data_IF_464585920019
#
_entry.id   IF_464585920019
#
_cell.length_a   1.000
_cell.length_b   1.000
_cell.length_c   1.000
_cell.angle_alpha   90.00
_cell.angle_beta   90.00
_cell.angle_gamma   90.00
#
_symmetry.space_group_name_H-M   'P 1'
#
loop_
_entity.id
_entity.type
_entity.pdbx_description
1 polymer ?
#
# COMPACT_ATOMS: atom_id res chain seq x y z
N UNK A 1 -34.77 -23.84 35.28
CA UNK A 1 -33.50 -22.67 34.22
C UNK A 1 -32.07 -23.43 33.78
N UNK A 2 -32.02 -24.00 33.02
CA UNK A 2 -30.76 -24.30 32.33
C UNK A 2 -29.70 -23.47 32.62
N UNK A 3 -28.75 -23.42 33.63
CA UNK A 3 -27.50 -22.47 33.93
C UNK A 3 -26.64 -23.27 33.08
N UNK A 4 -26.25 -21.86 31.68
CA UNK A 4 -25.27 -21.49 31.13
C UNK A 4 -24.17 -22.05 31.87
N UNK A 5 -23.31 -22.39 32.64
CA UNK A 5 -21.95 -22.58 32.90
C UNK A 5 -20.85 -21.91 31.78
N UNK A 6 -20.44 -20.84 31.67
CA UNK A 6 -19.53 -20.32 31.38
C UNK A 6 -18.10 -21.34 31.77
N UNK A 7 -17.29 -22.03 31.83
CA UNK A 7 -15.51 -22.62 31.57
C UNK A 7 -16.12 -23.41 33.22
N UNK A 8 -16.18 -24.32 33.44
CA UNK A 8 -16.24 -25.13 34.52
C UNK A 8 -14.75 -25.66 35.19
N UNK A 9 -14.76 -24.72 35.71
CA UNK A 9 -13.20 -24.14 36.57
C UNK A 9 -12.86 -25.62 37.32
N UNK A 10 -13.77 -26.43 37.96
CA UNK A 10 -13.34 -27.82 38.60
C UNK A 10 -13.39 -28.73 37.77
N UNK A 11 -13.89 -29.07 36.84
CA UNK A 11 -13.74 -30.46 35.94
C UNK A 11 -12.06 -30.40 35.32
N UNK A 12 -11.64 -29.44 35.31
CA UNK A 12 -10.54 -28.50 34.10
C UNK A 12 -8.94 -28.33 35.05
N UNK A 13 -9.44 -28.42 36.34
CA UNK A 13 -8.64 -27.30 37.46
C UNK A 13 -7.15 -27.39 37.07
N UNK A 14 -6.96 -28.87 36.76
CA UNK A 14 -5.55 -29.14 37.15
C UNK A 14 -4.88 -29.17 35.85
N UNK A 15 -5.64 -28.79 34.20
CA UNK A 15 -5.37 -28.70 32.74
C UNK A 15 -4.97 -27.73 32.65
N UNK A 16 -3.39 -26.78 32.29
CA UNK A 16 -2.75 -25.73 31.69
C UNK A 16 -3.44 -24.99 30.70
N UNK A 17 -4.58 -26.12 30.03
CA UNK A 17 -5.04 -25.58 28.39
C UNK A 17 -6.28 -24.79 28.89
N UNK A 18 -7.13 -25.14 29.91
CA UNK A 18 -8.34 -24.83 30.41
C UNK A 18 -8.04 -22.94 30.95
N UNK A 19 -8.90 -22.93 30.43
CA UNK A 19 -9.52 -21.32 29.97
C UNK A 19 -7.92 -20.28 29.26
N UNK A 20 -6.83 -21.31 28.52
CA UNK A 20 -6.20 -20.88 27.76
C UNK A 20 -6.45 -19.94 26.79
N UNK A 21 -5.78 -18.65 25.96
CA UNK A 21 -6.10 -17.75 24.74
C UNK A 21 -5.23 -18.40 23.97
N UNK A 22 -5.51 -18.92 22.55
CA UNK A 22 -4.30 -19.21 21.84
C UNK A 22 -4.23 -18.05 20.28
N UNK A 23 -3.39 -17.69 20.29
CA UNK A 23 -3.28 -16.45 19.38
C UNK A 23 -2.26 -17.27 18.07
N UNK A 24 -2.92 -17.40 16.86
CA UNK A 24 -1.97 -17.87 15.85
C UNK A 24 -1.82 -16.69 14.70
N UNK A 25 -0.59 -16.50 14.41
CA UNK A 25 -0.56 -15.69 13.14
C UNK A 25 0.78 -15.74 12.43
N UNK A 26 0.67 -15.31 10.91
CA UNK A 26 2.15 -15.38 10.58
C UNK A 26 2.54 -13.73 10.67
N UNK A 27 3.74 -13.11 10.54
CA UNK A 27 4.36 -11.75 11.49
C UNK A 27 3.79 -10.66 10.60
N UNK A 28 3.29 -10.10 11.77
CA UNK A 28 2.19 -8.83 11.18
C UNK A 28 3.00 -7.95 10.47
N UNK A 29 2.07 -7.73 9.25
CA UNK A 29 2.75 -7.01 8.40
C UNK A 29 2.67 -5.32 8.71
N UNK A 30 1.17 -5.43 9.17
CA UNK A 30 0.74 -3.78 10.05
C UNK A 30 1.28 -3.65 11.35
N UNK A 31 1.45 -2.24 11.78
CA UNK A 31 1.47 -1.70 13.15
C UNK A 31 0.21 -1.78 14.04
N UNK A 32 -0.72 -2.76 13.72
CA UNK A 32 -1.89 -2.77 14.15
C UNK A 32 -2.06 -4.09 14.64
N UNK A 33 -1.48 -5.15 13.93
CA UNK A 33 -1.13 -6.32 13.82
C UNK A 33 0.25 -6.79 14.81
N UNK A 34 0.88 -5.43 15.16
CA UNK A 34 2.40 -6.04 16.35
C UNK A 34 0.99 -6.13 17.71
N UNK A 35 0.43 -6.51 18.00
CA UNK A 35 -0.16 -7.01 19.34
C UNK A 35 0.17 -8.39 20.20
N UNK A 36 0.64 -9.35 19.00
CA UNK A 36 0.86 -9.97 19.05
C UNK A 36 2.65 -10.45 20.10
N UNK A 37 3.59 -9.49 19.59
CA UNK A 37 4.15 -9.30 20.20
C UNK A 37 4.06 -8.72 21.41
N UNK A 38 2.91 -8.48 22.18
CA UNK A 38 2.97 -7.56 23.45
C UNK A 38 3.17 -9.05 24.28
N UNK A 39 2.65 -10.00 23.95
CA UNK A 39 2.70 -11.20 24.56
C UNK A 39 4.32 -12.46 24.62
N UNK A 40 5.31 -11.59 23.82
CA UNK A 40 6.59 -11.76 24.09
C UNK A 40 6.92 -11.00 25.35
N UNK A 41 6.46 -9.36 25.27
CA UNK A 41 6.81 -8.89 26.29
C UNK A 41 6.80 -9.09 27.76
N UNK A 42 5.24 -9.63 28.16
CA UNK A 42 4.39 -10.18 29.13
C UNK A 42 5.20 -12.00 28.98
N UNK A 43 5.81 -12.56 28.64
CA UNK A 43 6.29 -13.59 28.36
C UNK A 43 7.48 -13.68 29.00
N UNK A 44 8.87 -12.19 28.89
CA UNK A 44 9.94 -11.48 29.71
C UNK A 44 9.14 -11.46 31.19
N UNK A 45 7.81 -10.95 31.06
CA UNK A 45 7.78 -10.50 32.60
C UNK A 45 7.14 -11.60 33.36
N UNK A 46 6.74 -12.38 32.72
CA UNK A 46 5.99 -13.50 33.32
C UNK A 46 5.63 -14.78 32.90
N UNK A 47 6.89 -15.50 32.49
CA UNK A 47 7.20 -16.75 31.65
C UNK A 47 6.51 -17.92 32.17
N UNK A 48 5.90 -18.09 33.60
CA UNK A 48 5.02 -19.15 33.38
C UNK A 48 3.44 -18.66 33.48
N UNK A 49 3.38 -17.58 32.79
CA UNK A 49 2.03 -17.63 32.50
C UNK A 49 1.84 -17.36 30.94
N UNK A 50 2.84 -16.64 30.26
CA UNK A 50 2.58 -16.39 28.90
C UNK A 50 3.51 -17.11 28.09
N UNK A 51 3.19 -17.76 26.90
CA UNK A 51 3.91 -18.09 26.05
C UNK A 51 4.06 -17.60 24.75
N UNK A 52 5.19 -17.26 24.16
CA UNK A 52 5.61 -16.64 22.51
C UNK A 52 6.39 -17.71 22.21
N UNK A 53 5.57 -18.26 20.93
CA UNK A 53 6.94 -18.77 20.26
C UNK A 53 6.71 -18.53 18.55
N UNK A 54 8.21 -18.14 18.07
CA UNK A 54 7.82 -17.96 16.63
C UNK A 54 9.64 -19.00 16.25
N UNK A 55 8.28 -19.06 14.95
CA UNK A 55 9.51 -20.30 14.22
C UNK A 55 9.19 -20.02 12.20
N UNK A 56 10.07 -20.47 11.53
CA UNK A 56 10.47 -19.96 9.77
C UNK A 56 9.99 -21.28 9.05
N UNK A 57 9.99 -21.17 8.43
CA UNK A 57 9.44 -22.68 7.47
C UNK A 57 10.76 -23.65 7.41
N UNK A 58 12.31 -22.74 7.72
CA UNK A 58 13.50 -23.88 8.45
C UNK A 58 12.74 -24.98 9.78
N UNK A 59 12.11 -24.20 10.40
CA UNK A 59 11.49 -25.05 11.28
C UNK A 59 10.70 -26.05 11.56
N UNK A 60 10.28 -26.05 10.10
CA UNK A 60 9.23 -27.49 9.85
C UNK A 60 9.98 -28.25 8.75
N UNK A 61 10.74 -29.61 9.69
CA UNK A 61 11.40 -30.90 8.77
C UNK A 61 10.34 -31.42 7.78
N UNK A 62 9.27 -31.43 7.90
CA UNK A 62 8.52 -32.14 6.88
C UNK A 62 7.88 -31.24 6.04
N UNK A 63 8.48 -30.24 5.77
CA UNK A 63 8.18 -29.58 4.53
C UNK A 63 9.30 -30.29 3.41
N UNK A 64 9.26 -30.42 2.00
CA UNK A 64 9.31 -30.84 0.47
C UNK A 64 10.76 -29.76 0.74
N UNK A 65 12.13 -30.40 0.37
CA UNK A 65 13.63 -29.87 0.31
C UNK A 65 13.00 -28.74 -0.51
N UNK A 66 12.22 -28.47 -1.86
CA UNK A 66 11.91 -27.37 -2.42
C UNK A 66 11.14 -26.60 -2.43
N UNK A 67 10.46 -26.95 -0.65
CA UNK A 67 8.88 -25.88 -0.63
C UNK A 67 9.61 -24.10 -0.77
N UNK A 68 10.89 -24.14 0.21
CA UNK A 68 11.10 -22.83 0.68
C UNK A 68 11.78 -21.88 -0.67
N UNK A 69 12.74 -22.73 -1.86
CA UNK A 69 13.22 -22.64 -3.28
C UNK A 69 11.65 -21.79 -4.06
N UNK A 70 10.92 -22.92 -4.44
CA UNK A 70 9.55 -22.84 -5.05
C UNK A 70 8.29 -21.33 -4.55
N UNK A 71 8.82 -21.36 -2.82
CA UNK A 71 8.17 -19.61 -2.35
C UNK A 71 9.24 -18.73 -2.51
N UNK A 72 10.22 -18.76 -2.51
CA UNK A 72 11.06 -17.50 -3.33
C UNK A 72 11.02 -17.74 -4.45
N UNK A 73 10.65 -18.12 -5.23
CA UNK A 73 10.01 -17.97 -6.90
C UNK A 73 9.52 -17.04 -7.08
N UNK A 74 8.23 -18.59 -6.76
CA UNK A 74 7.04 -17.87 -7.12
C UNK A 74 5.97 -16.82 -6.49
N UNK A 75 6.95 -16.01 -4.78
CA UNK A 75 5.92 -14.71 -4.00
C UNK A 75 6.88 -13.96 -4.47
N UNK A 76 6.35 -12.89 -4.06
CA UNK A 76 6.84 -11.61 -3.97
C UNK A 76 7.63 -11.57 -2.78
N UNK A 77 9.27 -10.90 -2.87
CA UNK A 77 10.33 -11.55 -2.30
C UNK A 77 10.16 -10.78 -0.69
N UNK A 78 9.07 -9.75 -0.23
CA UNK A 78 8.44 -9.13 1.01
C UNK A 78 7.68 -10.54 1.79
N UNK A 79 6.66 -10.81 0.37
CA UNK A 79 5.91 -11.85 1.25
C UNK A 79 6.67 -12.71 1.70
N UNK A 80 7.27 -13.04 0.75
CA UNK A 80 8.51 -14.32 1.20
C UNK A 80 8.97 -14.40 2.55
N UNK A 81 9.91 -13.30 2.59
CA UNK A 81 10.44 -12.58 3.87
C UNK A 81 9.32 -12.91 5.11
N UNK A 82 8.32 -12.65 4.68
CA UNK A 82 7.30 -11.69 6.24
C UNK A 82 6.84 -13.08 6.28
N UNK A 83 6.16 -13.90 5.66
CA UNK A 83 5.57 -14.89 5.40
C UNK A 83 5.82 -16.77 5.69
N UNK A 84 7.50 -16.60 5.21
CA UNK A 84 8.23 -17.81 4.91
C UNK A 84 9.36 -17.67 5.99
N UNK A 85 10.00 -16.77 5.97
CA UNK A 85 11.35 -16.97 7.11
C UNK A 85 10.74 -15.33 8.33
N UNK A 86 9.87 -15.77 8.33
CA UNK A 86 9.06 -14.60 10.03
C UNK A 86 10.14 -13.41 10.03
N UNK A 87 10.12 -12.68 8.79
CA UNK A 87 11.15 -11.60 9.33
C UNK A 87 9.81 -9.97 9.92
N UNK A 88 10.46 -9.53 10.54
CA UNK A 88 10.49 -8.64 11.29
C UNK A 88 9.97 -7.12 11.37
N UNK A 89 9.26 -6.53 10.21
CA UNK A 89 8.94 -5.39 9.83
C UNK A 89 8.76 -4.03 10.93
N UNK A 90 9.87 -2.76 11.13
CA UNK A 90 10.14 -2.40 11.86
C UNK A 90 9.73 -1.16 11.42
N UNK A 91 9.08 0.41 11.65
CA UNK A 91 8.49 1.22 11.03
C UNK A 91 9.85 2.39 11.85
N UNK A 92 10.57 3.05 10.81
CA UNK A 92 11.76 3.88 11.41
C UNK A 92 11.26 4.84 11.74
N UNK A 93 11.59 5.08 13.23
CA UNK A 93 11.74 6.73 13.86
C UNK A 93 11.21 8.08 13.08
N UNK A 94 12.11 8.11 12.12
CA UNK A 94 12.42 8.87 11.36
C UNK A 94 11.65 8.71 9.91
N UNK A 95 10.27 8.55 9.74
CA UNK A 95 9.46 8.79 8.66
C UNK A 95 8.81 9.42 7.93
N UNK A 96 9.01 9.50 6.40
CA UNK A 96 8.51 10.78 5.53
C UNK A 96 6.81 11.38 6.12
N UNK A 97 6.18 10.21 6.51
CA UNK A 97 4.57 9.72 6.61
C UNK A 97 4.33 10.05 7.98
N UNK A 98 4.51 10.74 8.67
CA UNK A 98 4.53 10.91 10.40
C UNK A 98 2.98 10.84 10.79
N UNK A 99 2.35 11.33 10.09
CA UNK A 99 0.34 11.01 10.16
C UNK A 99 -0.22 9.71 9.66
N UNK A 100 0.88 8.92 8.55
CA UNK A 100 0.56 7.52 8.44
C UNK A 100 0.02 6.88 9.11
N UNK A 101 -0.76 6.38 9.50
CA UNK A 101 -1.60 5.30 10.22
C UNK A 101 -2.47 4.05 9.96
N UNK A 102 -2.01 2.91 10.40
CA UNK A 102 -2.24 1.68 9.11
C UNK A 102 -3.94 1.49 9.58
N UNK A 103 -4.28 2.08 11.16
CA UNK A 103 -6.01 1.64 11.17
C UNK A 103 -6.88 2.61 10.63
N UNK A 104 -6.02 3.89 10.56
CA UNK A 104 -6.89 4.96 9.61
C UNK A 104 -6.76 4.76 8.32
N UNK A 105 -5.80 4.50 7.37
CA UNK A 105 -5.57 4.76 6.07
C UNK A 105 -6.17 3.13 5.39
N UNK A 106 -5.62 2.13 6.08
CA UNK A 106 -5.64 0.85 5.36
C UNK A 106 -7.20 0.57 5.47
N UNK A 107 -7.45 -0.60 4.37
CA UNK A 107 -8.58 -1.04 4.47
C UNK A 107 -8.72 -2.56 4.34
N UNK A 108 -9.26 -3.34 5.03
CA UNK A 108 -9.83 -4.99 4.63
C UNK A 108 -11.24 -5.01 4.37
N UNK A 109 -12.08 -3.95 4.55
CA UNK A 109 -13.41 -4.41 4.17
C UNK A 109 -13.41 -4.33 2.11
N UNK A 110 -13.43 -5.56 1.64
CA UNK A 110 -13.38 -5.42 0.21
C UNK A 110 -14.46 -6.25 -0.11
N UNK A 111 -15.41 -6.98 0.73
CA UNK A 111 -16.23 -7.91 0.42
C UNK A 111 -17.41 -7.14 0.99
N UNK A 112 -18.63 -6.92 0.08
CA UNK A 112 -20.25 -6.86 0.70
C UNK A 112 -20.74 -8.08 0.13
N UNK A 113 -22.21 -8.45 1.01
CA UNK A 113 -22.61 -10.05 0.77
C UNK A 113 -23.93 -9.26 -0.35
N UNK A 114 -24.58 -9.80 -1.00
CA UNK A 114 -25.49 -9.86 -1.97
C UNK A 114 -26.45 -11.29 -1.78
N UNK A 115 -27.80 -11.17 -1.81
CA UNK A 115 -28.42 -12.22 -2.02
C UNK A 115 -28.85 -12.56 -3.35
N UNK A 116 -28.43 -13.73 -3.74
CA UNK A 116 -29.20 -14.62 -5.07
C UNK A 116 -30.85 -14.37 -4.86
N UNK A 117 -31.03 -14.42 -6.19
CA UNK A 117 -32.33 -15.38 -6.19
C UNK A 117 -33.11 -16.18 -5.54
N UNK A 118 -32.08 -16.98 -4.84
CA UNK A 118 -32.09 -18.40 -3.96
C UNK A 118 -32.04 -17.86 -2.58
N UNK A 119 -31.82 -16.35 -2.33
CA UNK A 119 -32.10 -16.13 -0.63
C UNK A 119 -30.45 -16.61 -0.06
N UNK A 120 -29.08 -16.78 -1.04
CA UNK A 120 -28.02 -17.43 -0.36
C UNK A 120 -27.42 -15.52 -0.42
N UNK A 121 -26.50 -15.66 0.59
CA UNK A 121 -25.93 -14.71 0.88
C UNK A 121 -24.39 -15.07 0.31
N UNK A 122 -24.20 -14.39 -1.16
CA UNK A 122 -22.69 -14.24 -2.01
C UNK A 122 -21.98 -13.21 -1.30
N UNK A 123 -20.88 -13.20 -1.37
CA UNK A 123 -19.62 -12.36 -1.22
C UNK A 123 -19.47 -11.43 -2.75
N UNK A 124 -19.67 -10.45 -2.37
CA UNK A 124 -19.47 -9.40 -3.96
C UNK A 124 -18.40 -8.79 -3.57
N UNK A 125 -16.88 -8.93 -4.57
CA UNK A 125 -15.97 -8.03 -4.49
C UNK A 125 -16.41 -6.52 -4.62
N UNK A 126 -16.78 -5.44 -4.20
CA UNK A 126 -17.29 -4.12 -4.27
C UNK A 126 -15.80 -3.19 -3.85
N UNK A 127 -14.89 -3.60 -3.77
CA UNK A 127 -13.67 -2.61 -3.61
C UNK A 127 -13.68 -1.69 -4.81
N UNK A 128 -13.67 -1.89 -6.12
CA UNK A 128 -13.52 -0.60 -7.02
C UNK A 128 -15.12 -0.76 -8.02
N UNK A 129 -15.26 0.82 -8.61
CA UNK A 129 -16.41 0.73 -9.28
C UNK A 129 -16.15 0.52 -10.91
N UNK A 130 -16.84 -0.39 -11.64
CA UNK A 130 -15.99 -0.73 -12.92
C UNK A 130 -16.77 -0.16 -13.82
N UNK A 131 -17.63 0.74 -13.16
CA UNK A 131 -18.65 1.90 -14.55
C UNK A 131 -17.52 2.85 -14.03
N UNK A 132 -16.73 3.64 -13.17
CA UNK A 132 -16.18 4.60 -12.96
C UNK A 132 -14.13 4.39 -13.45
N UNK A 133 -13.99 5.30 -14.51
CA UNK A 133 -12.23 5.65 -14.80
C UNK A 133 -11.23 5.06 -13.80
N UNK A 134 -10.78 4.27 -14.01
CA UNK A 134 -9.23 3.89 -13.29
C UNK A 134 -8.27 5.41 -13.45
N UNK A 135 -7.68 5.87 -11.93
CA UNK A 135 -6.49 6.39 -11.52
C UNK A 135 -5.39 5.73 -12.16
N UNK A 136 -3.89 6.14 -12.59
CA UNK A 136 -2.92 5.33 -12.41
C UNK A 136 -2.12 6.29 -12.53
N UNK A 137 -1.00 6.02 -10.64
CA UNK A 137 0.46 6.65 -10.89
C UNK A 137 1.27 6.07 -10.83
N UNK A 138 2.62 6.63 -12.18
CA UNK A 138 3.71 5.58 -12.70
C UNK A 138 4.70 6.75 -12.07
N UNK A 139 5.65 5.37 -11.56
CA UNK A 139 7.06 6.10 -10.84
C UNK A 139 7.98 5.29 -12.21
N UNK A 140 8.90 6.12 -12.77
CA UNK A 140 10.01 5.14 -13.72
C UNK A 140 10.90 4.68 -13.18
N UNK A 141 12.01 4.22 -13.24
CA UNK A 141 13.66 4.18 -12.73
C UNK A 141 13.84 2.66 -14.15
N UNK A 142 15.04 2.91 -14.04
CA UNK A 142 16.38 1.88 -14.64
C UNK A 142 16.48 0.73 -14.14
N UNK A 143 15.76 0.54 -13.16
CA UNK A 143 15.76 -0.48 -12.14
C UNK A 143 14.02 -1.29 -12.35
N UNK A 144 13.07 -0.50 -12.04
CA UNK A 144 11.97 -0.59 -12.04
C UNK A 144 11.31 0.14 -12.30
N UNK A 145 9.77 -0.03 -12.88
CA UNK A 145 8.62 0.63 -13.05
C UNK A 145 7.65 -0.33 -12.54
N UNK A 146 6.86 1.24 -11.29
CA UNK A 146 6.11 0.78 -10.57
C UNK A 146 4.91 1.82 -11.17
N UNK A 147 3.50 1.25 -10.48
CA UNK A 147 2.16 2.36 -10.18
C UNK A 147 1.54 1.68 -9.27
N UNK A 148 0.40 2.64 -8.84
CA UNK A 148 -0.64 2.63 -7.88
C UNK A 148 -1.84 2.80 -8.71
N UNK A 149 -2.75 1.92 -8.70
CA UNK A 149 -4.39 2.12 -9.00
C UNK A 149 -5.42 2.39 -8.03
N UNK A 150 -6.15 3.59 -8.71
CA UNK A 150 -7.11 4.38 -7.47
C UNK A 150 -8.32 4.53 -8.05
N UNK A 151 -8.94 4.77 -7.16
CA UNK A 151 -10.49 5.02 -7.78
C UNK A 151 -10.70 6.81 -6.87
N UNK A 152 -11.30 7.47 -7.13
CA UNK A 152 -11.77 8.79 -6.54
C UNK A 152 -13.08 8.55 -6.73
N UNK A 153 -13.83 8.46 -5.13
CA UNK A 153 -15.56 8.68 -4.41
C UNK A 153 -15.53 9.72 -3.66
N UNK A 154 -16.59 9.98 -3.76
CA UNK A 154 -16.74 11.17 -2.80
C UNK A 154 -16.66 11.43 -1.66
N UNK A 155 -15.47 12.36 -1.53
CA UNK A 155 -14.83 12.76 -0.30
C UNK A 155 -13.77 12.07 0.36
N UNK A 156 -13.13 10.83 -0.78
CA UNK A 156 -12.58 9.56 -0.95
C UNK A 156 -11.66 9.30 -1.91
N UNK A 157 -10.23 9.04 -1.62
CA UNK A 157 -9.41 8.44 -2.40
C UNK A 157 -8.86 7.33 -2.36
N UNK A 158 -9.66 5.86 -2.84
CA UNK A 158 -9.37 4.53 -2.71
C UNK A 158 -8.31 4.36 -3.67
N UNK A 159 -7.32 3.87 -2.69
CA UNK A 159 -5.77 2.99 -3.49
C UNK A 159 -6.20 1.36 -3.33
N UNK A 160 -6.43 0.87 -4.89
CA UNK A 160 -7.11 -0.18 -5.09
C UNK A 160 -6.06 -1.01 -4.92
N UNK A 161 -4.89 -1.05 -5.86
CA UNK A 161 -4.14 -1.72 -6.24
C UNK A 161 -2.42 -1.09 -5.94
N UNK A 162 -1.35 -1.70 -5.98
CA UNK A 162 -0.05 -1.62 -6.48
C UNK A 162 0.61 -2.55 -7.27
N UNK A 163 1.28 -2.00 -8.62
CA UNK A 163 1.64 -2.62 -9.68
C UNK A 163 3.51 -2.71 -9.89
N UNK A 164 4.13 -3.47 -9.93
CA UNK A 164 5.38 -3.43 -10.20
C UNK A 164 5.89 -4.10 -11.45
N UNK A 165 7.11 -4.27 -12.19
CA UNK A 165 7.88 -5.08 -12.93
C UNK A 165 9.18 -4.32 -12.72
N UNK A 166 9.61 -5.67 -12.58
CA UNK A 166 11.45 -5.73 -12.99
C UNK A 166 12.18 -6.71 -13.89
N UNK A 167 11.55 -7.33 -14.87
CA UNK A 167 11.84 -7.77 -15.76
C UNK A 167 10.49 -7.15 -16.90
N UNK A 168 11.17 -6.95 -18.18
CA UNK A 168 10.15 -6.78 -19.17
C UNK A 168 9.68 -8.09 -20.29
N UNK A 169 8.09 -8.72 -20.47
CA UNK A 169 8.18 -9.77 -21.17
C UNK A 169 8.94 -9.70 -22.20
N UNK A 170 8.82 -10.54 -22.89
CA UNK A 170 9.67 -10.99 -23.94
C UNK A 170 9.20 -10.14 -25.56
N UNK A 171 10.43 -9.27 -25.78
CA UNK A 171 9.86 -8.76 -27.01
C UNK A 171 8.67 -7.02 -26.49
N UNK A 172 8.91 -6.51 -25.64
CA UNK A 172 8.20 -5.96 -24.71
C UNK A 172 9.35 -5.00 -23.96
N UNK A 173 8.98 -4.06 -23.61
CA UNK A 173 10.00 -2.76 -22.64
C UNK A 173 9.06 -2.70 -21.24
N UNK A 174 10.08 -3.08 -20.18
CA UNK A 174 9.34 -2.91 -18.64
C UNK A 174 8.44 -1.42 -18.84
N UNK A 175 8.07 -0.48 -19.38
CA UNK A 175 6.77 0.06 -19.39
C UNK A 175 5.19 -0.61 -20.41
N UNK A 176 5.59 -1.16 -21.01
CA UNK A 176 4.49 -1.99 -21.54
C UNK A 176 4.30 -3.13 -21.40
N UNK A 177 5.16 -3.70 -20.07
CA UNK A 177 4.87 -4.87 -19.31
C UNK A 177 4.09 -4.08 -18.44
N UNK A 178 4.51 -3.34 -17.51
CA UNK A 178 3.59 -2.63 -16.86
C UNK A 178 2.10 -2.51 -17.32
N UNK A 179 1.90 -1.82 -18.40
CA UNK A 179 0.72 -1.69 -19.20
C UNK A 179 -0.57 -2.66 -19.50
N UNK A 180 0.56 -3.97 -19.70
CA UNK A 180 0.20 -5.12 -19.55
C UNK A 180 -0.28 -5.59 -18.12
N UNK A 181 0.05 -5.18 -16.99
CA UNK A 181 0.00 -5.90 -15.55
C UNK A 181 -0.62 -5.36 -15.53
N UNK A 182 -1.12 -3.85 -15.76
CA UNK A 182 -2.33 -2.87 -14.99
C UNK A 182 -3.50 -3.53 -15.94
N UNK A 183 -3.56 -3.87 -17.21
CA UNK A 183 -4.84 -4.58 -17.57
C UNK A 183 -4.94 -5.93 -17.59
N UNK A 184 -4.44 -6.61 -17.10
CA UNK A 184 -4.52 -8.10 -16.50
C UNK A 184 -5.20 -7.91 -15.29
N UNK A 185 -4.91 -6.94 -13.91
CA UNK A 185 -5.54 -6.96 -12.56
C UNK A 185 -6.51 -6.69 -12.98
N UNK A 186 -7.55 -5.86 -14.21
CA UNK A 186 -8.78 -5.53 -14.29
C UNK A 186 -9.37 -5.67 -15.02
N UNK A 187 -9.54 -7.14 -15.79
CA UNK A 187 -10.43 -7.70 -17.17
C UNK A 187 -11.74 -6.79 -17.03
N UNK A 188 -12.37 -7.08 -16.00
CA UNK A 188 -14.08 -7.19 -16.09
C UNK A 188 -14.30 -5.36 -16.09
N UNK A 189 -13.41 -4.61 -15.68
CA UNK A 189 -13.33 -2.97 -16.33
C UNK A 189 -14.64 -2.89 -17.16
N UNK A 190 -15.58 -2.21 -16.73
CA UNK A 190 -16.67 -2.19 -18.21
C UNK A 190 -16.15 -0.73 -18.57
N UNK A 191 -16.03 0.68 -17.69
CA UNK A 191 -15.54 1.30 -18.27
C UNK A 191 -14.00 2.41 -18.63
N UNK A 192 -13.83 1.07 -20.11
CA UNK A 192 -12.08 1.22 -20.09
C UNK A 192 -11.62 2.54 -20.21
N UNK A 193 -11.87 3.38 -19.50
CA UNK A 193 -10.77 4.87 -19.19
C UNK A 193 -9.86 4.55 -18.45
N UNK A 194 -8.63 5.27 -18.99
CA UNK A 194 -7.57 5.03 -17.42
C UNK A 194 -7.26 6.85 -17.65
N UNK A 195 -6.83 7.38 -16.39
CA UNK A 195 -6.22 8.66 -16.19
C UNK A 195 -4.82 8.20 -15.54
N UNK A 196 -3.60 8.38 -16.59
CA UNK A 196 -2.37 8.38 -15.92
C UNK A 196 -1.62 9.72 -15.40
N UNK A 197 -1.21 9.62 -14.18
CA UNK A 197 -0.42 10.48 -13.18
C UNK A 197 0.99 10.12 -13.47
N UNK A 198 1.96 11.10 -13.00
CA UNK A 198 3.69 10.41 -12.91
C UNK A 198 3.86 11.68 -12.76
N UNK A 199 5.04 12.09 -12.46
CA UNK A 199 6.54 13.37 -12.13
C UNK A 199 6.12 14.12 -13.47
N UNK A 200 7.46 14.66 -13.21
CA UNK A 200 7.28 15.67 -14.65
C UNK A 200 8.74 15.18 -15.49
N UNK A 201 9.09 13.86 -15.18
CA UNK A 201 9.98 13.14 -16.33
C UNK A 201 9.28 12.28 -17.00
N UNK A 202 8.00 13.14 -17.75
CA UNK A 202 7.36 12.51 -19.14
C UNK A 202 8.07 12.36 -20.43
N UNK A 203 9.63 13.47 -20.43
CA UNK A 203 10.21 13.18 -21.38
C UNK A 203 11.26 12.03 -21.27
N UNK A 204 11.68 11.40 -20.29
CA UNK A 204 12.71 9.96 -20.00
C UNK A 204 12.07 9.03 -21.25
N UNK A 205 13.26 8.31 -21.62
CA UNK A 205 13.51 7.18 -22.44
C UNK A 205 13.66 6.03 -21.60
N UNK A 206 13.36 5.05 -21.96
CA UNK A 206 13.79 3.92 -21.91
C UNK A 206 14.93 3.52 -22.74
N UNK A 207 16.28 2.39 -21.55
CA UNK A 207 16.94 1.67 -22.60
C UNK A 207 16.52 0.82 -23.49
N UNK A 208 17.04 1.34 -24.69
CA UNK A 208 16.54 0.65 -25.96
C UNK A 208 15.00 1.31 -26.87
N UNK A 209 14.67 2.50 -26.64
CA UNK A 209 13.67 3.13 -27.05
C UNK A 209 14.08 4.59 -27.33
N UNK A 210 13.41 5.12 -28.61
CA UNK A 210 12.87 6.22 -28.77
C UNK A 210 11.83 7.38 -28.28
N UNK A 211 10.57 6.07 -27.72
CA UNK A 211 9.92 7.13 -27.42
C UNK A 211 9.78 7.17 -25.49
N UNK A 212 9.07 8.22 -24.94
CA UNK A 212 9.20 8.44 -23.66
C UNK A 212 8.48 7.60 -23.00
N UNK A 213 8.63 6.94 -21.46
CA UNK A 213 7.94 5.25 -20.94
C UNK A 213 6.32 5.73 -20.59
N UNK A 214 6.34 7.10 -20.00
CA UNK A 214 4.74 7.19 -20.04
C UNK A 214 3.96 7.09 -21.74
N UNK A 215 4.60 7.79 -22.37
CA UNK A 215 3.70 7.39 -23.98
C UNK A 215 4.08 5.93 -24.60
N UNK A 216 4.89 5.27 -24.16
CA UNK A 216 5.01 3.62 -24.14
C UNK A 216 4.01 3.00 -23.51
N UNK A 217 3.47 3.16 -22.51
CA UNK A 217 2.36 2.95 -21.78
C UNK A 217 0.99 3.20 -21.89
N UNK A 218 1.05 4.64 -22.29
CA UNK A 218 -0.43 4.74 -23.19
C UNK A 218 -0.43 4.68 -24.16
N UNK A 219 0.55 4.00 -25.43
CA UNK A 219 0.64 3.51 -26.22
C UNK A 219 0.24 1.72 -26.30
N UNK A 220 0.26 1.32 -25.48
CA UNK A 220 -0.30 -0.31 -25.02
C UNK A 220 -1.72 -0.39 -24.24
N UNK A 221 -1.86 0.52 -23.55
CA UNK A 221 -2.82 0.45 -23.05
C UNK A 221 -4.07 0.77 -24.07
N UNK A 222 -3.60 1.95 -25.36
CA UNK A 222 -4.78 2.08 -26.08
C UNK A 222 -4.51 0.80 -26.86
N UNK A 223 -3.89 0.21 -27.74
CA UNK A 223 -3.29 -1.15 -27.87
C UNK A 223 -4.43 -2.10 -27.37
N UNK A 224 -4.81 -2.19 -26.26
CA UNK A 224 -5.46 -3.17 -25.47
C UNK A 224 -7.05 -2.61 -25.28
N UNK A 225 -7.21 -1.49 -25.68
CA UNK A 225 -8.89 -1.17 -26.19
C UNK A 225 -9.13 -0.09 -24.85
N UNK A 226 -7.91 -0.11 -24.58
CA UNK A 226 -8.45 1.65 -22.95
C UNK A 226 -8.22 2.90 -23.52
N UNK A 227 -9.43 3.55 -23.50
CA UNK A 227 -8.79 5.38 -22.97
C UNK A 227 -8.24 5.98 -22.06
N UNK A 228 -6.50 6.42 -23.01
CA UNK A 228 -5.61 6.88 -22.13
C UNK A 228 -5.58 8.30 -22.31
N UNK A 229 -5.95 9.06 -20.75
CA UNK A 229 -6.08 10.50 -20.50
C UNK A 229 -4.94 10.94 -19.59
N UNK A 230 -3.75 11.74 -20.16
CA UNK A 230 -2.22 12.02 -19.60
C UNK A 230 -2.36 12.97 -18.63
N UNK A 231 -2.25 12.71 -17.31
CA UNK A 231 -2.16 13.99 -15.96
C UNK A 231 -0.77 14.18 -15.38
N UNK A 232 0.26 14.41 -16.60
CA UNK A 232 1.47 14.55 -16.13
C UNK A 232 2.08 15.75 -15.13
N UNK A 233 2.91 15.98 -13.89
CA UNK A 233 3.01 17.19 -13.62
C UNK A 233 4.13 17.70 -14.42
N UNK A 234 3.58 18.96 -15.14
CA UNK A 234 4.81 20.11 -15.69
C UNK A 234 5.97 20.49 -15.27
N UNK A 235 5.70 20.25 -13.67
CA UNK A 235 7.35 20.86 -12.75
C UNK A 235 7.00 20.01 -11.77
N UNK A 236 8.08 19.77 -11.23
CA UNK A 236 8.26 18.56 -10.03
C UNK A 236 8.15 19.85 -9.13
N UNK A 237 6.90 19.69 -8.35
CA UNK A 237 6.86 20.72 -6.73
C UNK A 237 7.82 20.69 -6.09
N UNK A 238 7.95 22.28 -5.23
CA UNK A 238 8.94 21.94 -4.00
C UNK A 238 8.61 20.91 -2.88
N UNK A 239 9.77 20.17 -2.22
CA UNK A 239 10.05 18.87 -1.32
C UNK A 239 8.70 19.09 -0.14
N UNK A 240 9.43 20.59 0.03
CA UNK A 240 8.40 20.86 1.05
C UNK A 240 6.71 21.16 1.47
N UNK A 241 6.58 21.87 0.02
CA UNK A 241 5.03 22.01 -0.19
C UNK A 241 4.04 20.33 -0.26
N UNK A 242 4.97 19.60 -1.10
CA UNK A 242 4.38 18.43 -1.14
C UNK A 242 4.26 17.26 -0.23
N UNK A 243 5.72 17.46 1.24
CA UNK A 243 5.53 16.93 2.78
C UNK A 243 3.89 17.47 3.21
N UNK A 244 3.90 18.97 3.11
CA UNK A 244 2.78 19.41 4.08
C UNK A 244 1.46 19.51 3.54
N UNK A 245 1.00 19.23 1.99
CA UNK A 245 -0.11 18.54 1.75
C UNK A 245 0.00 16.91 2.11
N UNK A 246 0.52 16.33 2.20
CA UNK A 246 0.25 15.03 2.30
C UNK A 246 0.34 14.96 3.63
N UNK A 247 0.75 15.42 4.57
CA UNK A 247 0.61 14.98 5.87
C UNK A 247 -0.61 15.91 6.69
N UNK A 248 -1.27 16.86 5.37
CA UNK A 248 -2.67 17.40 5.91
C UNK A 248 -3.63 16.27 5.25
N UNK A 249 -3.41 15.52 4.19
CA UNK A 249 -4.41 15.04 3.79
C UNK A 249 -4.72 13.59 4.85
N UNK A 250 -3.62 12.75 5.32
CA UNK A 250 -2.83 12.16 6.07
C UNK A 250 -3.38 11.96 7.21
N UNK A 251 -3.49 13.68 7.93
CA UNK A 251 -3.99 13.92 9.30
C UNK A 251 -5.54 13.99 9.06
N UNK A 252 -5.86 13.70 8.11
CA UNK A 252 -7.20 13.71 8.01
C UNK A 252 -8.28 14.71 8.88
N UNK A 253 -7.83 15.91 8.99
CA UNK A 253 -8.36 17.53 9.75
C UNK A 253 -8.87 18.23 9.11
N UNK A 254 -9.49 18.13 7.59
CA UNK A 254 -10.09 18.98 6.67
C UNK A 254 -11.26 18.03 5.90
N UNK A 255 -12.04 18.44 6.43
CA UNK A 255 -13.57 18.25 5.29
C UNK A 255 -13.35 18.52 3.87
N UNK A 256 -12.61 19.00 3.10
CA UNK A 256 -12.33 19.84 1.69
C UNK A 256 -11.19 18.85 0.81
N UNK A 257 -10.65 18.31 1.88
CA UNK A 257 -9.60 16.75 1.49
C UNK A 257 -9.79 15.65 1.39
N UNK A 258 -9.66 14.78 0.70
CA UNK A 258 -10.23 13.77 0.46
C UNK A 258 -9.90 12.53 2.17
N UNK A 259 -10.37 11.74 2.31
CA UNK A 259 -9.98 10.59 2.94
C UNK A 259 -9.02 9.85 2.43
N UNK A 260 -8.20 9.17 2.83
CA UNK A 260 -7.05 8.00 1.80
C UNK A 260 -7.36 6.67 2.44
N UNK A 261 -8.20 5.92 1.29
CA UNK A 261 -8.75 4.45 1.90
C UNK A 261 -7.60 3.59 0.84
N UNK A 262 -7.01 2.47 1.91
CA UNK A 262 -5.67 1.96 0.97
C UNK A 262 -5.83 0.29 0.93
N UNK A 263 -6.50 -0.41 0.10
CA UNK A 263 -6.21 -1.79 0.18
C UNK A 263 -5.98 -2.17 0.68
N UNK A 264 -5.81 -2.94 1.92
CA UNK A 264 -4.84 -3.61 2.58
C UNK A 264 -3.94 -5.03 2.09
N UNK A 265 -5.04 -5.29 1.31
CA UNK A 265 -4.60 -7.03 0.85
C UNK A 265 -3.73 -6.80 -0.23
N UNK A 266 -4.20 -5.90 -1.47
CA UNK A 266 -3.18 -5.85 -2.75
C UNK A 266 -2.17 -4.66 -2.44
N UNK A 267 -2.61 -3.69 -1.54
CA UNK A 267 -1.07 -2.77 -1.73
C UNK A 267 -0.14 -3.22 -0.43
N UNK A 268 0.10 -4.08 0.06
CA UNK A 268 1.04 -4.13 0.99
C UNK A 268 2.55 -3.87 0.86
N UNK A 269 2.90 -3.89 -0.37
CA UNK A 269 4.29 -3.05 -1.25
C UNK A 269 3.86 -1.58 -1.07
N UNK A 270 3.29 -0.53 -1.18
CA UNK A 270 3.27 0.69 -1.06
C UNK A 270 2.90 1.07 0.30
N UNK A 271 1.88 0.22 0.93
CA UNK A 271 2.09 0.71 2.88
C UNK A 271 3.49 0.34 3.11
N UNK A 272 3.89 -0.63 3.03
CA UNK A 272 5.79 -1.10 3.72
C UNK A 272 6.68 0.47 2.86
N UNK A 273 6.45 0.25 1.62
CA UNK A 273 7.28 1.92 1.26
C UNK A 273 6.85 2.98 1.84
N UNK A 274 5.62 3.54 2.54
CA UNK A 274 5.39 4.58 3.06
C UNK A 274 5.87 4.39 4.61
N UNK A 275 5.86 3.43 5.22
CA UNK A 275 6.36 3.28 6.45
C UNK A 275 7.60 3.43 6.45
N UNK A 276 8.47 2.62 5.54
CA UNK A 276 9.70 2.74 5.75
C UNK A 276 10.54 3.71 4.70
N UNK A 277 9.82 4.38 4.15
CA UNK A 277 10.66 6.08 3.85
C UNK A 277 11.10 6.72 4.66
N UNK A 278 12.64 6.66 4.78
CA UNK A 278 13.78 7.81 5.89
C UNK A 278 13.21 9.05 5.45
N UNK A 279 13.14 10.22 5.91
CA UNK A 279 13.21 11.89 5.92
C UNK A 279 14.55 11.85 5.91
N UNK A 280 14.85 13.13 5.38
CA UNK A 280 16.35 13.56 5.40
C UNK A 280 15.75 15.00 5.97
N UNK A 281 16.55 16.08 6.36
CA UNK A 281 16.77 17.47 6.85
C UNK A 281 16.13 18.38 6.16
N UNK A 282 15.33 18.17 4.96
CA UNK A 282 15.31 18.86 3.83
C UNK A 282 13.83 18.81 3.71
N UNK A 283 12.86 17.79 4.24
CA UNK A 283 11.72 17.39 3.61
C UNK A 283 11.73 16.54 2.56
N UNK A 284 13.14 15.72 2.30
CA UNK A 284 13.09 15.03 1.14
C UNK A 284 13.53 13.32 1.55
N UNK A 285 12.53 12.48 0.78
CA UNK A 285 13.34 11.05 1.20
C UNK A 285 14.52 10.39 1.27
N UNK A 286 14.91 9.66 1.76
CA UNK A 286 16.31 9.60 1.72
C UNK A 286 16.19 8.65 0.33
N UNK A 287 16.78 8.65 -0.33
CA UNK A 287 16.94 7.69 -1.32
C UNK A 287 18.34 6.69 -1.53
N UNK A 288 18.87 7.40 -0.47
CA UNK A 288 20.79 6.12 -0.38
C UNK A 288 19.91 4.31 -0.61
N UNK A 289 19.21 4.17 -0.50
CA UNK A 289 18.71 2.54 -0.44
C UNK A 289 18.42 1.78 -2.35
N UNK A 290 17.75 3.14 -2.88
CA UNK A 290 17.72 2.81 -4.15
C UNK A 290 18.61 2.17 -4.99
N UNK A 291 20.34 2.70 -4.59
CA UNK A 291 21.43 2.39 -5.34
C UNK A 291 22.04 0.89 -4.72
N UNK A 292 21.39 0.73 -3.70
CA UNK A 292 21.83 -0.54 -3.78
C UNK A 292 21.25 -1.92 -3.56
N UNK A 293 22.10 -2.81 -4.09
CA UNK A 293 21.68 -4.37 -4.67
C UNK A 293 21.14 -5.32 -3.67
N UNK A 294 21.01 -5.06 -2.64
CA UNK A 294 20.94 -6.11 -1.45
C UNK A 294 19.46 -5.27 -1.11
N UNK A 295 19.39 -4.31 -0.88
CA UNK A 295 17.69 -3.85 -0.35
C UNK A 295 16.43 -3.86 -1.50
N UNK A 296 15.77 -5.11 -2.06
CA UNK A 296 14.70 -4.77 -2.66
C UNK A 296 14.10 -3.40 -3.05
N UNK A 297 14.32 -3.09 -4.41
CA UNK A 297 13.92 -1.80 -4.90
C UNK A 297 12.26 -1.23 -4.56
N UNK A 298 11.49 -2.01 -4.95
CA UNK A 298 10.53 -2.01 -4.85
C UNK A 298 9.81 -1.52 -3.30
N UNK A 299 10.25 -1.45 -2.12
CA UNK A 299 10.52 -1.11 -0.95
C UNK A 299 11.08 -0.12 -0.51
N UNK A 300 12.09 0.61 -1.24
CA UNK A 300 12.92 1.12 -0.85
C UNK A 300 11.98 3.21 -0.93
N UNK A 301 11.13 3.53 -1.98
CA UNK A 301 10.81 4.79 -1.95
C UNK A 301 9.93 4.90 -3.09
N UNK A 302 9.69 3.95 -4.08
CA UNK A 302 9.61 3.94 -5.73
C UNK A 302 7.92 4.18 -5.44
N UNK A 303 7.10 3.15 -4.84
CA UNK A 303 5.50 3.04 -4.83
C UNK A 303 4.76 4.57 -3.87
N UNK A 304 5.47 4.65 -2.67
CA UNK A 304 5.30 6.06 -2.57
C UNK A 304 5.55 7.38 -2.66
N UNK A 305 6.49 7.44 -3.91
CA UNK A 305 6.38 8.33 -4.69
C UNK A 305 5.35 8.32 -5.77
N UNK A 306 5.24 7.92 -6.02
CA UNK A 306 3.75 7.34 -7.20
C UNK A 306 2.92 7.73 -6.30
N UNK A 307 2.48 7.54 -5.32
CA UNK A 307 1.48 8.15 -4.28
C UNK A 307 1.60 9.52 -3.86
N UNK A 308 2.35 10.31 -4.10
CA UNK A 308 3.26 11.32 -3.84
C UNK A 308 2.83 12.49 -5.08
N UNK A 309 2.96 11.56 -6.18
CA UNK A 309 2.39 12.43 -7.56
C UNK A 309 0.97 13.02 -7.73
N UNK A 310 -0.02 11.67 -7.15
CA UNK A 310 -1.50 11.99 -7.62
C UNK A 310 -1.87 12.74 -6.55
N UNK A 311 -1.83 12.82 -5.25
CA UNK A 311 -2.03 13.30 -4.55
C UNK A 311 -1.42 14.89 -4.08
N UNK A 312 -0.14 15.26 -4.87
CA UNK A 312 -0.24 16.54 -5.14
C UNK A 312 -0.79 17.00 -6.82
N UNK A 313 -1.55 16.04 -7.37
CA UNK A 313 -1.74 16.82 -8.89
C UNK A 313 -3.21 16.67 -8.87
N UNK A 314 -3.79 15.84 -7.50
CA UNK A 314 -5.33 16.43 -7.55
C UNK A 314 -5.66 17.53 -6.23
N UNK A 315 -4.67 17.73 -5.92
CA UNK A 315 -4.89 18.67 -4.22
C UNK A 315 -4.34 20.12 -3.95
N UNK A 316 -2.98 19.67 -4.90
CA UNK A 316 -2.85 21.09 -4.66
C UNK A 316 -3.24 22.61 -4.75
N UNK A 317 -3.68 22.68 -5.90
CA UNK A 317 -4.81 23.54 -6.28
C UNK A 317 -5.97 23.67 -4.97
N UNK A 318 -6.29 22.97 -4.13
CA UNK A 318 -7.82 23.23 -3.22
C UNK A 318 -6.12 23.63 -2.04
N UNK A 319 -5.73 22.99 -1.75
CA UNK A 319 -3.86 23.51 -0.85
C UNK A 319 -3.77 24.93 -0.99
N UNK A 320 -3.54 25.79 -1.89
CA UNK A 320 -3.11 26.74 -2.48
C UNK A 320 -4.58 27.74 -1.56
N UNK A 321 -5.80 27.19 -2.27
CA UNK A 321 -6.27 28.43 -1.82
C UNK A 321 -7.18 28.13 -0.24
N UNK A 322 -6.17 27.80 0.27
CA UNK A 322 -6.36 27.52 1.81
C UNK A 322 -5.11 28.51 2.12
N UNK A 323 -4.04 28.59 1.98
CA UNK A 323 -2.48 29.60 2.15
C UNK A 323 -3.26 30.63 1.90
N UNK A 324 -3.92 30.97 0.71
CA UNK A 324 -4.51 32.79 0.59
C UNK A 324 -5.39 33.15 1.68
N UNK A 325 -6.30 32.10 1.91
CA UNK A 325 -7.33 32.53 2.79
C UNK A 325 -6.52 32.48 4.34
N UNK A 326 -6.21 31.87 4.83
CA UNK A 326 -5.14 31.77 6.37
C UNK A 326 -4.36 32.94 6.06
N UNK A 327 -3.34 33.33 5.13
CA UNK A 327 -3.02 34.70 5.25
C UNK A 327 -3.22 36.39 5.08
N UNK A 328 -5.00 36.13 4.81
CA UNK A 328 -5.80 37.15 4.24
C UNK A 328 -6.71 37.54 5.86
N UNK A 329 -6.26 36.55 7.02
CA UNK A 329 -6.86 37.67 8.60
C UNK A 329 -5.71 38.20 9.50
N UNK A 330 -5.53 39.83 8.34
CA UNK A 330 -5.08 41.05 9.05
C UNK A 330 -5.79 40.78 10.22
N UNK A 331 -4.68 41.03 11.60
CA UNK A 331 -5.67 41.91 12.75
C UNK A 331 -6.39 43.00 12.17
N UNK A 332 -7.45 43.14 12.56
CA UNK A 332 -8.15 44.81 12.47
C UNK A 332 -7.45 44.68 13.94
N UNK A 333 -6.62 46.22 13.95
CA UNK A 333 -6.03 46.63 15.19
C UNK A 333 -7.44 47.65 15.85
N UNK A 334 -7.09 47.13 17.13
CA UNK A 334 -7.83 48.08 18.19
C UNK A 334 -7.32 49.38 18.13
N UNK A 335 -7.79 50.18 18.29
CA UNK A 335 -7.33 51.92 18.70
C UNK A 335 -8.01 51.98 20.01
#
# INVERSE_FOLDING_TARGET
>A
MATLYRANSWRFKDNPLHNAFYDFTSNPWMQAGQWVFKTEELMKENPDKYLFLEGTAHDNPTLSPEYISNMEENTEPLVFRVEVLNERLRKLPNCYYPSFDTERHCTSALFDYDQNADGIWLPTFRDYDPNKALEVSLDFNNYICCGIICQEVPGKLKILDNVYVKQAKEDKTLAETLAIAIHDAYPDQVKRHIIVYGDASASSKSAGSKIPMFNQVAAELRRLGWKVYMRVLKANPEHKDRFALIERILAEGSSMLPRVRINQNTCKALIISMQNSPVLAEYKKDKSSEGKTSIQQEYATHLSDCFDYIVYYKYSSESQKNKAKGSSMRFLGGG
#
